data_IF_956368533190
#
_entry.id   IF_956368533190
#
_cell.length_a   1.000
_cell.length_b   1.000
_cell.length_c   1.000
_cell.angle_alpha   90.00
_cell.angle_beta   90.00
_cell.angle_gamma   90.00
#
_symmetry.space_group_name_H-M   'P 1'
#
loop_
_entity.id
_entity.type
_entity.pdbx_description
1 polymer ?
#
# COMPACT_ATOMS: atom_id res chain seq x y z
N UNK A 1 18.18 -4.94 -11.73
CA UNK A 1 17.41 -3.58 -11.00
C UNK A 1 15.81 -4.55 -10.99
N UNK A 2 15.27 -4.78 -10.45
CA UNK A 2 13.82 -4.69 -9.91
C UNK A 2 13.08 -3.93 -9.41
N UNK A 3 11.99 -3.23 -10.16
CA UNK A 3 11.46 -2.72 -9.99
C UNK A 3 10.14 -2.85 -8.95
N UNK A 4 9.38 -2.45 -8.01
CA UNK A 4 8.48 -3.02 -7.14
C UNK A 4 7.08 -1.89 -6.51
N UNK A 5 6.00 -2.01 -7.25
CA UNK A 5 5.20 -1.08 -6.75
C UNK A 5 4.45 -1.67 -5.51
N UNK A 6 4.39 -0.39 -4.53
CA UNK A 6 3.63 -0.66 -3.18
C UNK A 6 2.37 0.03 -3.34
N UNK A 7 1.24 -0.72 -3.36
CA UNK A 7 -0.29 -0.25 -3.10
C UNK A 7 -0.77 -1.34 -2.43
N UNK A 8 -1.79 -0.79 -1.43
CA UNK A 8 -2.96 -1.64 -1.19
C UNK A 8 -3.75 -1.89 -1.75
N UNK A 9 -4.44 -2.97 -1.44
CA UNK A 9 -5.28 -4.01 -2.03
C UNK A 9 -6.45 -4.90 -1.17
N UNK A 10 -7.60 -4.95 -1.29
CA UNK A 10 -8.10 -6.34 -0.55
C UNK A 10 -7.78 -7.34 -0.89
N UNK A 11 -7.26 -7.80 0.33
CA UNK A 11 -6.87 -9.72 0.03
C UNK A 11 -5.29 -9.86 -0.44
N UNK A 12 -4.97 -8.92 -0.76
CA UNK A 12 -3.75 -9.32 -1.44
C UNK A 12 -2.71 -8.81 -0.66
N UNK A 13 -1.30 -9.11 -0.73
CA UNK A 13 -0.31 -8.34 -0.76
C UNK A 13 0.30 -6.78 -1.08
N UNK A 14 1.08 -5.85 -0.35
CA UNK A 14 0.62 -4.44 -1.14
C UNK A 14 2.00 -4.50 -2.11
N UNK A 15 2.54 -5.80 -2.42
CA UNK A 15 3.45 -5.48 -3.71
C UNK A 15 3.54 -6.11 -4.75
N UNK A 16 3.35 -5.30 -5.75
CA UNK A 16 3.47 -5.69 -7.22
C UNK A 16 4.47 -5.50 -8.07
N UNK A 17 4.75 -6.30 -9.19
CA UNK A 17 5.48 -6.18 -10.38
C UNK A 17 5.37 -4.66 -10.78
N UNK A 18 6.29 -3.79 -10.91
CA UNK A 18 5.82 -3.11 -11.79
C UNK A 18 5.92 -2.67 -13.41
N UNK A 19 6.00 -3.91 -14.08
CA UNK A 19 6.78 -4.32 -15.26
C UNK A 19 5.19 -5.13 -15.57
N UNK A 20 4.69 -5.90 -15.05
CA UNK A 20 4.19 -7.01 -15.21
C UNK A 20 2.52 -6.93 -14.52
N UNK A 21 3.27 -6.56 -13.62
CA UNK A 21 1.74 -5.72 -12.53
C UNK A 21 1.39 -6.89 -11.81
N UNK A 22 1.89 -8.51 -11.73
CA UNK A 22 1.20 -9.30 -10.93
C UNK A 22 1.70 -8.95 -9.28
N UNK A 23 0.60 -9.79 -8.40
CA UNK A 23 0.82 -9.58 -7.28
C UNK A 23 1.98 -10.49 -6.68
N UNK A 24 3.22 -10.26 -6.13
CA UNK A 24 3.94 -10.89 -5.36
C UNK A 24 3.70 -10.54 -3.68
N UNK A 25 3.86 -12.02 -3.32
CA UNK A 25 3.73 -12.35 -2.19
C UNK A 25 4.70 -11.87 -1.41
N UNK A 26 4.92 -11.16 0.01
CA UNK A 26 5.69 -10.64 0.69
C UNK A 26 6.97 -11.34 1.34
N UNK A 27 6.52 -12.66 1.18
CA UNK A 27 7.41 -14.09 1.84
C UNK A 27 8.21 -13.95 0.92
N UNK A 28 8.02 -13.56 -0.29
CA UNK A 28 9.38 -13.56 -1.21
C UNK A 28 10.44 -13.13 -1.11
N UNK A 29 10.51 -12.07 -0.46
CA UNK A 29 11.54 -11.14 -0.27
C UNK A 29 11.89 -11.23 1.33
N UNK A 30 13.09 -11.29 1.10
CA UNK A 30 14.20 -11.41 2.73
C UNK A 30 13.88 -9.77 3.06
N UNK A 31 12.86 -9.88 3.64
CA UNK A 31 13.12 -8.62 5.14
C UNK A 31 12.40 -8.50 6.70
N UNK A 32 12.14 -7.63 7.13
CA UNK A 32 12.35 -8.41 8.71
C UNK A 32 10.56 -8.48 8.85
N UNK A 33 10.27 -9.16 9.94
CA UNK A 33 9.31 -10.23 10.30
C UNK A 33 8.10 -8.56 10.68
N UNK A 34 9.09 -7.89 10.98
CA UNK A 34 8.61 -6.39 11.88
C UNK A 34 7.76 -5.68 10.80
N UNK A 35 8.51 -5.83 9.78
CA UNK A 35 8.31 -4.48 8.22
C UNK A 35 7.19 -5.48 7.81
N UNK A 36 6.90 -6.84 7.55
CA UNK A 36 5.85 -7.46 7.00
C UNK A 36 4.44 -7.33 7.72
N UNK A 37 4.70 -7.35 9.34
CA UNK A 37 3.60 -6.95 10.01
C UNK A 37 3.14 -6.25 10.18
N UNK A 38 3.48 -4.84 9.85
CA UNK A 38 3.56 -3.26 9.57
C UNK A 38 2.74 -3.32 8.57
N UNK A 39 3.19 -3.49 7.18
CA UNK A 39 2.55 -3.81 6.18
C UNK A 39 1.10 -4.02 6.14
N UNK A 40 1.36 -6.07 6.70
CA UNK A 40 -0.42 -6.42 6.95
C UNK A 40 -1.23 -5.43 8.10
N UNK A 41 -0.57 -4.73 8.71
CA UNK A 41 -1.52 -3.66 9.57
C UNK A 41 -2.20 -2.65 8.74
N UNK A 42 -1.04 -2.32 7.71
CA UNK A 42 -1.54 -0.91 6.77
C UNK A 42 -2.05 -1.66 6.07
N UNK A 43 -2.35 -2.46 5.41
CA UNK A 43 -3.48 -3.30 4.71
C UNK A 43 -4.54 -3.29 5.13
N UNK A 44 -4.49 -4.00 6.17
CA UNK A 44 -5.64 -3.99 6.97
C UNK A 44 -6.89 -3.19 7.23
N UNK A 45 -5.65 -1.84 7.44
CA UNK A 45 -7.40 -0.69 7.75
C UNK A 45 -7.41 -0.02 5.94
N UNK A 46 -6.84 -0.65 4.93
CA UNK A 46 -7.15 -0.09 3.69
C UNK A 46 -8.51 -0.02 3.09
N UNK A 47 -9.22 1.61 2.86
CA UNK A 47 -11.03 1.44 2.87
C UNK A 47 -11.86 1.54 4.07
N UNK A 48 -10.60 2.31 4.99
CA UNK A 48 -11.37 2.40 6.34
C UNK A 48 -12.44 3.90 6.24
N UNK A 49 -11.97 4.68 4.61
CA UNK A 49 -12.48 6.05 4.47
C UNK A 49 -13.65 5.94 3.51
N UNK A 50 -13.92 4.68 3.97
CA UNK A 50 -15.36 3.79 3.08
C UNK A 50 -16.80 3.79 3.69
N UNK A 51 -17.91 4.22 4.00
CA UNK A 51 -18.55 3.48 4.51
C UNK A 51 -19.57 2.85 3.33
N UNK A 52 -19.27 1.29 3.52
CA UNK A 52 -19.59 0.03 3.04
C UNK A 52 -21.25 -0.25 3.05
N UNK A 53 -21.60 0.11 3.86
CA UNK A 53 -23.56 0.35 3.29
C UNK A 53 -23.83 0.81 2.72
N UNK A 54 -23.49 1.77 2.71
CA UNK A 54 -24.06 3.52 2.12
C UNK A 54 -23.11 3.43 0.61
N UNK A 55 -21.96 2.70 0.48
CA UNK A 55 -20.75 3.28 -0.74
C UNK A 55 -20.95 4.67 -0.96
N UNK A 56 -20.58 5.53 0.36
CA UNK A 56 -20.41 6.94 0.38
C UNK A 56 -18.76 6.72 1.14
N UNK A 57 -18.46 7.89 0.95
CA UNK A 57 -17.01 8.85 2.30
C UNK A 57 -17.58 8.73 3.42
N UNK A 58 -16.50 8.18 4.29
CA UNK A 58 -16.64 8.50 5.94
C UNK A 58 -16.85 9.57 6.41
N UNK A 59 -17.25 9.86 7.46
CA UNK A 59 -16.95 11.29 8.77
C UNK A 59 -15.35 11.32 8.92
N UNK A 60 -14.52 12.46 7.72
CA UNK A 60 -13.06 11.99 8.24
C UNK A 60 -12.29 11.46 7.31
N UNK A 61 -12.76 11.05 6.00
CA UNK A 61 -12.56 10.63 5.09
C UNK A 61 -10.77 10.96 4.23
N UNK A 62 -10.61 12.23 4.49
CA UNK A 62 -9.41 12.77 4.24
C UNK A 62 -8.21 12.45 4.78
N UNK A 63 -8.43 13.05 6.02
CA UNK A 63 -7.64 12.17 7.04
C UNK A 63 -7.11 11.48 6.84
N UNK A 64 -8.01 10.42 6.88
CA UNK A 64 -7.75 8.91 6.99
C UNK A 64 -6.98 8.14 5.78
N UNK A 65 -7.46 8.96 4.61
CA UNK A 65 -6.88 8.69 3.58
C UNK A 65 -5.10 9.56 3.39
N UNK A 66 -5.08 10.71 3.93
CA UNK A 66 -3.95 11.18 4.19
C UNK A 66 -3.14 10.52 4.66
N UNK A 67 -3.48 9.88 6.14
CA UNK A 67 -2.63 8.90 7.47
C UNK A 67 -2.58 7.47 6.20
N UNK A 68 -2.98 6.89 5.62
CA UNK A 68 -2.61 5.94 4.65
C UNK A 68 -1.50 6.25 3.52
N UNK A 69 -1.78 7.74 3.34
CA UNK A 69 -0.78 7.47 1.59
C UNK A 69 0.61 7.84 2.70
N UNK A 70 0.56 8.37 3.76
CA UNK A 70 1.82 9.20 4.71
C UNK A 70 2.65 7.59 5.04
N UNK A 71 1.58 6.70 5.88
CA UNK A 71 2.13 5.54 6.30
C UNK A 71 2.45 4.71 5.20
N UNK A 72 2.27 4.42 3.93
CA UNK A 72 2.65 3.84 2.96
C UNK A 72 3.72 4.24 2.26
N UNK A 73 3.85 5.69 2.72
CA UNK A 73 5.25 5.86 1.64
C UNK A 73 6.42 5.96 2.84
N UNK A 74 6.55 5.85 3.87
CA UNK A 74 7.28 5.10 5.05
C UNK A 74 7.51 3.83 4.87
N UNK A 75 6.55 3.00 4.91
CA UNK A 75 6.75 2.03 4.40
C UNK A 75 7.78 1.36 3.26
N UNK A 76 7.12 2.10 2.40
CA UNK A 76 7.92 1.74 1.13
C UNK A 76 9.66 2.55 1.31
N UNK A 77 9.65 3.49 1.73
CA UNK A 77 11.29 3.68 2.18
C UNK A 77 11.47 2.65 3.07
N UNK A 78 11.25 2.29 4.40
CA UNK A 78 11.24 1.37 4.60
C UNK A 78 11.93 -0.17 3.87
N UNK A 79 11.11 -0.58 3.04
CA UNK A 79 10.99 -1.55 2.27
C UNK A 79 13.02 -1.83 1.45
N UNK A 80 12.63 -0.34 0.80
CA UNK A 80 13.73 0.43 -0.08
C UNK A 80 15.04 0.13 0.96
N UNK A 81 14.88 0.50 2.11
CA UNK A 81 16.10 0.21 2.99
C UNK A 81 16.57 -0.96 3.09
N UNK A 82 15.52 -2.06 3.38
CA UNK A 82 16.09 -3.36 3.53
C UNK A 82 16.25 -4.11 2.54
N UNK A 83 15.76 -3.93 1.45
CA UNK A 83 16.06 -4.70 0.00
C UNK A 83 17.35 -4.41 -0.73
N UNK A 84 17.74 -2.95 -0.33
CA UNK A 84 18.86 -2.43 -0.82
C UNK A 84 18.86 -1.70 -2.33
N UNK A 85 20.39 -1.91 -3.13
CA UNK A 85 20.06 -1.33 -4.39
C UNK A 85 19.91 -2.03 -5.70
N UNK A 86 19.46 -3.49 -5.21
CA UNK A 86 18.81 -4.76 -6.35
C UNK A 86 17.45 -4.26 -6.55
N UNK A 87 16.59 -3.31 -5.67
CA UNK A 87 15.09 -2.56 -6.04
C UNK A 87 14.89 -1.57 -6.28
N UNK A 88 14.10 -1.35 -7.08
CA UNK A 88 13.93 0.04 -6.76
C UNK A 88 12.02 -0.12 -6.45
N UNK A 89 12.13 0.94 -5.54
CA UNK A 89 10.15 0.78 -4.60
C UNK A 89 9.41 1.70 -5.17
N UNK A 90 8.37 2.06 -6.07
CA UNK A 90 7.81 3.45 -5.91
C UNK A 90 6.33 2.72 -5.20
N UNK A 91 6.05 3.89 -4.18
CA UNK A 91 4.45 4.25 -3.55
C UNK A 91 3.01 4.60 -4.78
N UNK A 92 2.65 3.75 -4.73
CA UNK A 92 1.03 4.38 -5.32
C UNK A 92 0.19 4.57 -4.41
N UNK A 93 -0.28 6.05 -4.07
CA UNK A 93 -1.08 6.22 -2.96
C UNK A 93 -2.93 6.10 -3.76
N UNK A 94 -3.49 5.99 -2.51
CA UNK A 94 -5.02 6.02 -2.51
C UNK A 94 -4.99 7.12 -3.12
N UNK A 95 -6.38 7.16 -4.02
CA UNK A 95 -6.62 8.29 -4.74
C UNK A 95 -8.35 8.16 -5.14
N UNK A 96 -9.28 8.12 -3.78
CA UNK A 96 -9.96 8.38 -3.04
C UNK A 96 -11.36 9.30 -4.16
N UNK A 97 -10.48 10.57 -4.23
CA UNK A 97 -11.11 11.89 -5.03
C UNK A 97 -11.26 11.60 -6.32
N UNK A 98 -10.60 11.02 -7.02
CA UNK A 98 -10.87 10.57 -8.29
C UNK A 98 -11.59 9.73 -8.86
N UNK A 99 -11.73 8.99 -8.05
CA UNK A 99 -12.88 7.85 -7.77
C UNK A 99 -14.50 8.21 -7.39
N UNK A 100 -14.00 8.94 -6.90
CA UNK A 100 -15.72 9.83 -6.46
C UNK A 100 -16.50 10.61 -7.60
N UNK A 101 -15.64 10.86 -8.64
CA UNK A 101 -16.14 11.61 -10.14
C UNK A 101 -16.55 10.80 -10.92
N UNK A 102 -16.58 9.21 -11.25
CA UNK A 102 -17.09 8.61 -11.69
C UNK A 102 -18.59 8.73 -11.63
#
# INVERSE_FOLDING_TARGET
LKRITIEADMGADPTWCAVCQYNIEMDEFVISDQLKRDFHEWVSRFGEWIEWDTDTLAVGWETKVERHNREGNLLSQRLQGELGEAYEIEFTPANTIEEEHF
#
